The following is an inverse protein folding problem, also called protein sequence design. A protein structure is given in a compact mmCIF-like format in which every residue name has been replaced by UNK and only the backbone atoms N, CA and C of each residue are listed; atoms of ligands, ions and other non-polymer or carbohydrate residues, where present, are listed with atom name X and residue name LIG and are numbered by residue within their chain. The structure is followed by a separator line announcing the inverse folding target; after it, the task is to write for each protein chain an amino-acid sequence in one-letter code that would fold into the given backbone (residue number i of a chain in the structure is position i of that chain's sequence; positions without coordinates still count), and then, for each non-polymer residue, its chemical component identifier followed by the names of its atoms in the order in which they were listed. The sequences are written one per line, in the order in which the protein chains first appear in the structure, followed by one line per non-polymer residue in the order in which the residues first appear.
data_IF_236849342305
#
_entry.id   IF_236849342305
#
_cell.length_a   1.000
_cell.length_b   1.000
_cell.length_c   1.000
_cell.angle_alpha   90.00
_cell.angle_beta   90.00
_cell.angle_gamma   90.00
#
_symmetry.space_group_name_H-M   'P 1'
#
loop_
_entity.id
_entity.type
_entity.pdbx_description
1 polymer ?
#
# COMPACT_ATOMS: atom_id res chain seq x y z
N UNK A 1 11.83 -5.74 -1.00
CA UNK A 1 11.51 -4.95 -2.64
C UNK A 1 11.04 -3.62 -2.01
N UNK A 2 11.40 -2.55 -3.10
CA UNK A 2 11.20 -0.96 -3.17
C UNK A 2 9.36 -0.68 -2.25
N UNK A 3 9.15 -0.34 -1.56
CA UNK A 3 8.41 -0.04 -0.31
C UNK A 3 7.56 1.30 -1.41
N UNK A 4 6.84 0.46 -2.38
CA UNK A 4 5.96 1.47 -2.84
C UNK A 4 4.71 1.35 -2.11
N UNK A 5 3.97 2.73 -1.75
CA UNK A 5 2.84 2.63 -0.90
C UNK A 5 1.18 2.38 -1.39
N UNK A 6 0.62 1.81 -0.75
CA UNK A 6 -0.55 1.21 -1.50
C UNK A 6 -1.54 2.13 -1.74
N UNK A 7 -1.31 3.36 -1.94
CA UNK A 7 -2.01 4.23 -2.48
C UNK A 7 -1.30 4.43 -3.84
N UNK A 8 -0.37 4.04 -3.80
CA UNK A 8 0.28 4.27 -5.59
C UNK A 8 0.21 3.23 -6.11
N UNK A 9 0.55 1.81 -5.44
CA UNK A 9 -0.07 0.63 -6.05
C UNK A 9 -2.09 0.36 -6.14
N UNK A 10 -2.65 0.90 -5.80
CA UNK A 10 -4.09 1.92 -6.00
C UNK A 10 -4.29 2.29 -7.31
N UNK A 11 -3.29 3.50 -7.17
CA UNK A 11 -3.41 3.90 -8.50
C UNK A 11 -2.89 3.09 -9.92
N UNK A 12 -1.90 2.63 -9.76
CA UNK A 12 -1.64 1.77 -10.69
C UNK A 12 -2.41 0.46 -11.75
N UNK A 13 -2.89 0.23 -10.11
CA UNK A 13 -3.65 -1.24 -10.99
C UNK A 13 -5.02 -0.27 -10.99
N UNK A 14 -5.51 0.66 -10.97
CA UNK A 14 -6.80 1.43 -11.06
C UNK A 14 -7.63 0.87 -10.33
N UNK A 15 -7.76 0.93 -9.57
CA UNK A 15 -8.21 -0.10 -8.47
C UNK A 15 -9.44 0.44 -7.78
N UNK A 16 -10.54 0.58 -8.18
CA UNK A 16 -11.94 2.11 -7.91
C UNK A 16 -11.88 2.24 -5.80
N UNK A 17 -11.87 1.18 -5.20
CA UNK A 17 -11.71 0.89 -3.89
C UNK A 17 -10.30 0.47 -3.35
N UNK A 18 -10.02 1.19 -2.19
CA UNK A 18 -8.79 0.70 -1.49
C UNK A 18 -8.65 -0.68 -1.06
N UNK A 19 -10.09 -0.67 -0.87
CA UNK A 19 -10.01 -2.14 0.07
C UNK A 19 -9.34 -3.63 -1.15
N UNK A 20 -9.66 -3.19 -2.30
CA UNK A 20 -9.20 -4.25 -3.15
C UNK A 20 -7.65 -4.32 -2.89
N UNK A 21 -6.54 -2.66 -2.75
CA UNK A 21 -5.54 -3.04 -2.15
C UNK A 21 -5.00 -3.39 -0.92
N UNK A 22 -5.76 -3.01 0.10
CA UNK A 22 -5.52 -3.73 1.28
C UNK A 22 -5.53 -4.85 1.74
N UNK A 23 -5.73 -5.90 0.94
CA UNK A 23 -5.65 -7.64 0.27
C UNK A 23 -4.26 -7.79 0.97
N UNK A 24 -3.41 -6.65 -0.26
CA UNK A 24 -1.86 -6.99 -0.22
C UNK A 24 -0.94 -5.90 0.92
N UNK A 25 -1.74 -5.53 1.89
CA UNK A 25 -1.21 -4.75 3.41
C UNK A 25 -0.23 -5.62 3.68
N UNK A 26 -0.39 -7.17 3.96
CA UNK A 26 0.34 -8.04 4.90
C UNK A 26 1.85 -8.32 3.69
N UNK A 27 1.76 -8.07 2.37
CA UNK A 27 3.27 -8.22 1.73
C UNK A 27 4.19 -6.63 1.99
N UNK A 28 3.29 -5.54 2.26
CA UNK A 28 4.35 -4.56 2.79
C UNK A 28 4.71 -4.71 4.49
N UNK A 29 6.05 -5.27 4.32
CA UNK A 29 7.03 -5.23 6.34
C UNK A 29 6.64 -3.58 6.49
N UNK A 30 5.98 -3.71 7.56
CA UNK A 30 5.81 -2.68 8.82
C UNK A 30 6.00 -1.44 8.78
N UNK A 31 5.75 -0.52 7.59
CA UNK A 31 5.30 0.60 6.99
C UNK A 31 5.14 1.84 8.22
N UNK A 32 4.48 1.39 8.99
CA UNK A 32 4.15 2.42 10.38
C UNK A 32 4.71 3.16 10.97
N UNK A 33 6.11 2.85 10.74
CA UNK A 33 6.96 3.22 11.06
C UNK A 33 7.94 4.70 10.67
N UNK A 34 7.64 5.10 9.24
CA UNK A 34 7.66 5.93 8.73
C UNK A 34 6.91 7.01 8.49
N UNK A 35 5.47 6.56 8.62
CA UNK A 35 4.36 7.53 8.93
C UNK A 35 4.42 8.45 10.21
N UNK A 36 5.28 8.49 11.12
CA UNK A 36 5.05 8.99 12.05
C UNK A 36 6.40 9.79 12.60
N UNK A 37 7.21 9.66 11.70
CA UNK A 37 8.37 11.06 11.95
C UNK A 37 8.10 12.29 11.35
#
# INVERSE_FOLDING_TARGET
MAGVDLVSVKEILGHRDIETTLRYAHLAPGHLRDAVN
#
